data_IF_753630822263
#
_entry.id   IF_753630822263
#
_cell.length_a   1.000
_cell.length_b   1.000
_cell.length_c   1.000
_cell.angle_alpha   90.00
_cell.angle_beta   90.00
_cell.angle_gamma   90.00
#
_symmetry.space_group_name_H-M   'P 1'
#
loop_
_entity.id
_entity.type
_entity.pdbx_description
1 polymer ?
#
# COMPACT_ATOMS: atom_id res chain seq x y z
N UNK A 1 18.63 5.62 -3.80
CA UNK A 1 17.28 4.65 -2.86
C UNK A 1 16.71 3.74 -3.39
N UNK A 2 16.41 2.73 -2.62
CA UNK A 2 15.54 1.34 -2.57
C UNK A 2 14.64 1.22 -1.53
N UNK A 3 13.29 1.45 -2.19
CA UNK A 3 12.41 1.17 -0.97
C UNK A 3 11.59 0.00 -1.09
N UNK A 4 11.46 -0.49 -0.32
CA UNK A 4 10.42 -2.22 -0.76
C UNK A 4 8.91 -1.75 0.11
N UNK A 5 7.67 -2.27 0.01
CA UNK A 5 6.25 -1.85 0.08
C UNK A 5 5.95 -3.13 0.29
N UNK A 6 5.28 -3.78 1.23
CA UNK A 6 3.75 -4.40 1.02
C UNK A 6 2.72 -4.27 0.68
N UNK A 7 1.99 -5.20 0.04
CA UNK A 7 1.02 -4.57 -1.12
C UNK A 7 -0.15 -4.64 -0.27
N UNK A 8 -1.00 -6.17 0.41
CA UNK A 8 -1.95 -5.90 1.23
C UNK A 8 -2.17 -5.62 2.17
N UNK A 9 -3.11 -4.50 2.53
CA UNK A 9 -3.22 -3.15 3.51
C UNK A 9 -2.46 -2.43 3.87
N UNK A 10 -1.28 -2.68 2.52
CA UNK A 10 -0.42 -1.39 2.68
C UNK A 10 -0.66 -0.29 1.70
N UNK A 11 -0.63 -0.84 0.83
CA UNK A 11 -0.84 -0.30 -0.65
C UNK A 11 -2.31 -0.41 -0.58
N UNK A 12 -3.15 -1.39 -0.60
CA UNK A 12 -4.44 -1.56 -1.22
C UNK A 12 -5.08 -1.20 0.14
N UNK A 13 -6.01 -0.80 0.26
CA UNK A 13 -7.30 -0.68 1.35
C UNK A 13 -8.41 -1.71 0.83
N UNK A 14 -8.73 -2.35 1.40
CA UNK A 14 -9.55 -3.27 1.54
C UNK A 14 -11.37 -3.70 2.45
N UNK A 15 -11.09 -2.28 3.27
CA UNK A 15 -12.21 -1.92 3.96
C UNK A 15 -13.69 -2.03 3.13
N UNK A 16 -13.62 -1.08 2.45
CA UNK A 16 -15.14 -1.02 1.92
C UNK A 16 -15.23 -2.50 0.73
N UNK A 17 -14.65 -3.07 0.98
CA UNK A 17 -14.87 -4.15 -0.29
C UNK A 17 -15.22 -5.62 0.77
N UNK A 18 -14.39 -5.47 2.42
CA UNK A 18 -14.48 -6.49 2.98
C UNK A 18 -16.35 -6.37 3.44
N UNK A 19 -16.58 -4.81 3.84
CA UNK A 19 -17.69 -4.76 4.09
C UNK A 19 -19.08 -4.77 3.06
N UNK A 20 -18.57 -4.93 1.71
CA UNK A 20 -19.49 -4.99 0.57
C UNK A 20 -19.94 -6.50 0.53
N UNK A 21 -18.58 -7.49 0.55
CA UNK A 21 -18.99 -8.97 0.60
C UNK A 21 -19.13 -9.57 1.26
N UNK A 22 -19.07 -9.02 2.64
CA UNK A 22 -19.36 -9.41 4.17
C UNK A 22 -21.61 -9.20 4.12
N UNK A 23 -21.78 -8.28 3.81
CA UNK A 23 -23.23 -7.90 3.55
C UNK A 23 -23.83 -8.81 2.39
N UNK A 24 -23.14 -8.85 0.96
CA UNK A 24 -23.72 -9.83 0.19
C UNK A 24 -23.72 -11.44 0.33
N UNK A 25 -22.81 -11.55 1.56
CA UNK A 25 -23.40 -13.21 1.86
C UNK A 25 -23.89 -13.12 2.84
N UNK A 26 -24.70 -12.21 3.71
CA UNK A 26 -25.39 -11.92 4.90
C UNK A 26 -24.53 -12.26 5.79
N UNK A 27 -23.24 -11.93 6.03
CA UNK A 27 -22.29 -12.43 7.16
C UNK A 27 -21.99 -11.36 7.85
N UNK A 28 -22.42 -10.13 7.60
CA UNK A 28 -22.65 -8.65 8.16
C UNK A 28 -23.88 -7.76 8.42
N UNK A 29 -23.66 -7.44 9.57
CA UNK A 29 -24.91 -6.17 9.43
C UNK A 29 -24.71 -4.66 8.63
N UNK A 30 -25.86 -4.42 7.90
CA UNK A 30 -25.28 -3.00 7.13
C UNK A 30 -25.11 -2.22 8.38
N UNK A 31 -25.03 -2.03 9.83
CA UNK A 31 -24.69 -1.05 10.16
C UNK A 31 -22.77 -1.01 10.87
N UNK A 32 -22.37 -2.15 10.45
CA UNK A 32 -20.72 -2.09 10.47
C UNK A 32 -20.00 -1.25 9.92
N UNK A 33 -18.97 -0.82 10.43
CA UNK A 33 -18.02 0.17 9.41
C UNK A 33 -17.14 -0.38 8.95
N UNK A 34 -17.06 0.36 7.44
CA UNK A 34 -15.63 -0.55 6.27
C UNK A 34 -14.39 -0.18 6.92
N UNK A 35 -13.97 -1.04 8.09
CA UNK A 35 -13.00 -1.56 8.79
C UNK A 35 -12.50 -3.00 9.30
N UNK A 36 -11.73 -3.31 8.62
CA UNK A 36 -11.36 -4.70 8.07
C UNK A 36 -11.33 -5.79 9.49
N UNK A 37 -10.45 -5.03 9.99
CA UNK A 37 -10.10 -5.47 11.35
C UNK A 37 -11.04 -5.80 12.54
N UNK A 38 -12.50 -4.46 12.54
CA UNK A 38 -13.45 -4.67 13.50
C UNK A 38 -14.82 -6.08 12.44
N UNK A 39 -14.80 -6.08 11.06
CA UNK A 39 -15.48 -7.19 10.60
C UNK A 39 -14.67 -8.69 10.35
N UNK A 40 -13.14 -8.54 10.51
CA UNK A 40 -12.84 -9.83 11.18
C UNK A 40 -13.08 -10.19 12.24
N UNK A 41 -12.87 -9.33 13.83
CA UNK A 41 -13.48 -9.66 14.79
C UNK A 41 -15.49 -10.20 15.07
N UNK A 42 -15.90 -8.89 14.47
CA UNK A 42 -17.23 -9.97 14.29
C UNK A 42 -17.59 -11.35 13.55
N UNK A 43 -17.10 -11.28 12.74
CA UNK A 43 -17.52 -12.88 12.24
C UNK A 43 -16.62 -14.05 13.04
N UNK A 44 -15.45 -13.86 13.28
CA UNK A 44 -14.85 -14.98 14.26
C UNK A 44 -14.70 -14.85 15.33
N UNK A 45 -15.88 -13.69 15.77
CA UNK A 45 -16.52 -14.07 17.33
C UNK A 45 -18.07 -14.83 17.18
N UNK A 46 -18.66 -14.99 15.47
CA UNK A 46 -19.71 -15.87 15.69
C UNK A 46 -19.40 -18.02 15.27
N UNK A 47 -20.53 -18.46 15.40
CA UNK A 47 -20.00 -20.19 15.20
C UNK A 47 -19.59 -20.51 13.81
N UNK A 48 -18.00 -20.97 14.32
CA UNK A 48 -17.89 -21.69 12.50
C UNK A 48 -17.16 -20.11 12.22
N UNK A 49 -16.97 -18.78 12.55
CA UNK A 49 -17.06 -17.56 12.05
C UNK A 49 -15.05 -17.46 11.97
N UNK A 50 -14.79 -18.63 11.98
CA UNK A 50 -12.87 -18.59 11.43
C UNK A 50 -12.63 -18.98 9.93
N UNK A 51 -13.66 -20.11 9.51
CA UNK A 51 -14.11 -20.50 8.54
C UNK A 51 -15.10 -19.67 7.39
N UNK A 52 -15.68 -18.96 8.05
CA UNK A 52 -16.63 -17.62 7.34
C UNK A 52 -15.12 -16.31 6.98
N UNK A 53 -14.65 -16.27 7.74
CA UNK A 53 -13.81 -15.30 7.94
C UNK A 53 -12.87 -15.83 6.52
N UNK A 54 -12.07 -17.03 6.63
CA UNK A 54 -11.46 -17.95 5.44
C UNK A 54 -12.00 -17.24 4.19
N UNK A 55 -13.46 -17.96 4.19
CA UNK A 55 -14.19 -17.89 3.00
C UNK A 55 -14.30 -16.46 2.67
N UNK A 56 -14.79 -15.54 3.22
CA UNK A 56 -14.43 -13.58 2.92
C UNK A 56 -13.41 -13.63 2.56
N UNK A 57 -12.05 -13.87 3.04
CA UNK A 57 -10.40 -13.57 2.64
C UNK A 57 -10.45 -13.93 0.89
N UNK A 58 -10.74 -15.31 1.03
CA UNK A 58 -10.98 -15.89 -0.45
C UNK A 58 -11.30 -14.94 -1.56
N UNK A 59 -12.79 -14.37 -1.53
CA UNK A 59 -13.60 -13.79 -2.10
C UNK A 59 -12.84 -12.27 -2.33
N UNK A 60 -13.03 -11.32 -1.10
CA UNK A 60 -11.84 -10.39 -1.01
C UNK A 60 -10.58 -10.30 -2.12
N UNK A 61 -9.98 -11.00 -1.67
CA UNK A 61 -8.62 -11.09 -2.11
C UNK A 61 -8.18 -11.32 -3.59
N UNK A 62 -8.93 -12.39 -3.94
CA UNK A 62 -9.31 -13.04 -5.39
C UNK A 62 -10.47 -12.17 -6.20
N UNK A 63 -11.29 -12.68 -6.78
CA UNK A 63 -12.20 -11.55 -7.53
C UNK A 63 -12.73 -10.26 -7.20
N UNK A 64 -12.80 -9.62 -5.52
CA UNK A 64 -13.24 -8.13 -5.13
C UNK A 64 -11.78 -7.81 -5.28
N UNK A 65 -10.72 -7.95 -5.53
CA UNK A 65 -9.44 -7.28 -5.25
C UNK A 65 -9.83 -5.93 -6.95
N UNK A 66 -10.77 -6.37 -7.64
CA UNK A 66 -10.85 -4.86 -8.37
C UNK A 66 -11.57 -4.46 -8.04
N UNK A 67 -12.37 -4.55 -7.18
CA UNK A 67 -13.20 -3.12 -6.39
C UNK A 67 -12.27 -2.60 -5.14
N UNK A 68 -10.99 -2.93 -4.86
CA UNK A 68 -10.29 -2.01 -3.83
C UNK A 68 -9.79 -0.91 -4.47
N UNK A 69 -9.34 0.01 -3.61
CA UNK A 69 -8.77 0.87 -3.93
C UNK A 69 -7.31 1.12 -3.15
N UNK A 70 -6.73 2.19 -3.64
CA UNK A 70 -5.36 2.46 -3.48
C UNK A 70 -5.59 3.10 -2.09
N UNK A 71 -4.82 3.00 -0.99
CA UNK A 71 -5.03 4.14 0.06
C UNK A 71 -4.75 6.09 -0.67
N UNK A 72 -5.45 6.70 0.20
CA UNK A 72 -4.92 8.38 -0.19
C UNK A 72 -3.55 8.37 0.21
N UNK A 73 -3.21 9.51 -0.99
CA UNK A 73 -1.88 9.79 -0.69
C UNK A 73 -0.54 8.45 -1.51
N UNK A 74 -0.70 7.17 -1.90
CA UNK A 74 -0.03 6.02 -2.39
C UNK A 74 0.27 6.74 -4.09
N UNK A 75 -0.57 6.90 -4.52
CA UNK A 75 0.00 7.43 -5.97
C UNK A 75 0.71 8.71 -5.82
N UNK A 76 0.78 9.91 -5.14
CA UNK A 76 1.48 11.09 -4.65
C UNK A 76 2.94 10.04 -4.10
N UNK A 77 2.95 9.57 -3.41
CA UNK A 77 3.92 9.24 -2.98
C UNK A 77 5.11 8.18 -4.03
N UNK A 78 4.33 7.24 -4.73
CA UNK A 78 5.40 6.83 -5.76
C UNK A 78 5.89 7.71 -6.73
N UNK A 79 5.29 8.54 -7.37
CA UNK A 79 5.18 9.59 -8.19
C UNK A 79 6.41 10.50 -8.10
N UNK A 80 6.30 10.83 -6.48
CA UNK A 80 7.80 11.53 -5.78
C UNK A 80 8.56 10.83 -5.47
N UNK A 81 8.80 9.51 -5.14
CA UNK A 81 9.90 9.04 -5.42
C UNK A 81 10.24 8.94 -7.05
N UNK A 82 9.33 8.53 -8.17
CA UNK A 82 10.17 8.67 -8.81
C UNK A 82 10.59 9.79 -9.49
N UNK A 83 10.22 10.81 -9.21
CA UNK A 83 11.14 12.30 -9.38
C UNK A 83 12.75 12.52 -8.71
N UNK A 84 12.43 12.09 -7.87
CA UNK A 84 14.04 11.67 -7.30
C UNK A 84 14.80 10.75 -7.05
N UNK A 85 14.55 10.31 -7.82
CA UNK A 85 15.23 8.50 -8.90
C UNK A 85 15.16 7.44 -7.94
N UNK A 86 14.50 7.71 -6.71
CA UNK A 86 14.17 6.57 -5.88
C UNK A 86 13.56 5.34 -6.66
N UNK A 87 13.89 4.06 -6.15
CA UNK A 87 13.02 2.78 -6.94
C UNK A 87 12.80 2.16 -5.34
N UNK A 88 11.18 1.72 -6.03
CA UNK A 88 10.29 1.03 -5.13
C UNK A 88 9.75 -0.25 -6.03
N UNK A 89 10.06 -1.52 -4.81
CA UNK A 89 9.72 -2.25 -5.25
C UNK A 89 8.35 -3.28 -4.26
N UNK A 90 7.76 -3.62 -4.85
CA UNK A 90 7.23 -4.07 -4.29
C UNK A 90 7.58 -6.07 -3.54
N UNK A 91 7.16 -5.79 -2.31
CA UNK A 91 7.49 -7.63 -2.00
C UNK A 91 5.66 -7.99 -0.75
N UNK A 92 5.07 -9.40 -1.35
CA UNK A 92 4.57 -9.68 -0.55
C UNK A 92 4.02 -10.78 -0.50
N UNK A 93 3.75 -11.59 0.67
CA UNK A 93 3.24 -12.58 1.07
C UNK A 93 1.81 -12.86 0.51
N UNK A 94 2.57 -13.61 -0.77
CA UNK A 94 0.58 -14.09 -1.43
C UNK A 94 0.46 -15.29 -1.78
N UNK A 95 -0.52 -16.63 -1.51
CA UNK A 95 -0.66 -17.56 -1.90
C UNK A 95 -1.31 -17.65 -3.35
N UNK A 96 -1.04 -18.96 -4.30
CA UNK A 96 -1.54 -18.55 -5.64
C UNK A 96 -3.18 -18.17 -5.79
N UNK A 97 -3.60 -19.40 -4.41
CA UNK A 97 -5.41 -19.10 -4.73
C UNK A 97 -5.56 -19.49 -3.17
N UNK A 98 -6.95 -18.31 -3.22
CA UNK A 98 -7.81 -17.97 -1.68
C UNK A 98 -8.33 -18.95 -0.93
N UNK A 99 -8.33 -19.68 0.18
CA UNK A 99 -8.92 -20.17 0.51
C UNK A 99 -10.64 -20.01 0.30
N UNK A 100 -11.13 -21.77 0.18
CA UNK A 100 -12.26 -21.88 -0.40
C UNK A 100 -13.00 -21.61 -1.12
N UNK A 101 -11.96 -20.54 -2.48
CA UNK A 101 -12.39 -19.62 -3.60
C UNK A 101 -12.34 -20.79 -4.32
N UNK A 102 -14.25 -21.05 -5.24
CA UNK A 102 -14.50 -22.08 -6.27
C UNK A 102 -13.84 -21.80 -7.38
N UNK A 103 -13.94 -20.37 -7.67
CA UNK A 103 -13.47 -19.86 -9.01
C UNK A 103 -11.35 -19.91 -9.54
N UNK A 104 -11.20 -20.34 -8.26
CA UNK A 104 -9.69 -20.60 -8.53
C UNK A 104 -8.92 -19.19 -9.30
N UNK A 105 -9.14 -18.27 -8.51
CA UNK A 105 -8.46 -17.60 -9.01
C UNK A 105 -7.41 -16.98 -8.18
N UNK A 106 -6.71 -16.56 -9.39
CA UNK A 106 -4.69 -16.31 -8.99
C UNK A 106 -4.42 -15.24 -8.83
N UNK A 107 -4.20 -15.41 -6.83
CA UNK A 107 -4.06 -13.79 -6.49
C UNK A 107 -3.03 -13.52 -7.08
N UNK A 108 -2.11 -13.47 -7.18
CA UNK A 108 -0.84 -12.92 -7.50
C UNK A 108 -1.43 -12.28 -9.47
N UNK A 109 -2.00 -12.94 -10.29
CA UNK A 109 -2.35 -12.23 -11.41
C UNK A 109 -3.68 -11.37 -11.12
N UNK A 110 -4.57 -11.41 -9.81
CA UNK A 110 -5.81 -10.51 -9.67
C UNK A 110 -4.48 -9.19 -8.89
N UNK A 111 -3.63 -9.40 -8.27
CA UNK A 111 -3.09 -8.33 -7.86
C UNK A 111 -2.39 -7.62 -9.02
N UNK A 112 -1.25 -7.67 -9.86
CA UNK A 112 -1.15 -7.33 -11.39
C UNK A 112 -1.98 -6.87 -11.89
N UNK A 113 -3.14 -7.27 -11.93
CA UNK A 113 -3.94 -6.76 -13.00
C UNK A 113 -4.59 -5.78 -12.03
N UNK A 114 -4.82 -5.52 -10.83
CA UNK A 114 -5.61 -4.23 -10.07
C UNK A 114 -4.38 -3.45 -9.72
N UNK A 115 -2.96 -3.49 -9.84
CA UNK A 115 -1.60 -2.67 -9.97
C UNK A 115 -1.85 -1.38 -11.55
N UNK A 116 -1.62 -2.71 -12.79
CA UNK A 116 -1.84 -1.66 -13.79
C UNK A 116 -3.34 -1.21 -14.06
N UNK A 117 -4.24 -1.58 -13.68
CA UNK A 117 -5.65 -1.08 -13.13
C UNK A 117 -5.78 1.00 -12.69
N UNK A 118 -5.00 0.48 -11.81
CA UNK A 118 -4.58 2.09 -11.27
C UNK A 118 -3.60 2.98 -11.51
N UNK A 119 -2.93 2.41 -12.61
CA UNK A 119 -1.70 2.88 -13.06
C UNK A 119 -0.49 3.23 -12.76
N UNK A 120 -0.27 2.39 -11.40
CA UNK A 120 0.99 2.37 -10.87
C UNK A 120 2.16 1.65 -11.14
N UNK A 121 1.61 0.52 -11.74
CA UNK A 121 2.11 -0.69 -12.37
C UNK A 121 2.33 -0.84 -13.82
N UNK A 122 2.97 -0.26 -14.89
CA UNK A 122 2.73 -0.72 -16.40
C UNK A 122 3.84 -1.81 -17.19
N UNK A 123 4.89 -2.45 -15.95
CA UNK A 123 5.59 -3.37 -16.87
C UNK A 123 6.65 -2.53 -17.88
N UNK A 124 6.56 -1.38 -17.60
CA UNK A 124 7.55 -0.69 -18.61
C UNK A 124 8.15 0.62 -17.79
N UNK A 125 9.38 1.25 -18.61
CA UNK A 125 10.30 2.69 -17.72
C UNK A 125 8.96 3.94 -17.66
N UNK A 126 8.09 3.56 -17.93
CA UNK A 126 6.52 4.80 -17.20
C UNK A 126 6.11 4.10 -15.55
N UNK A 127 6.82 2.88 -15.79
CA UNK A 127 6.18 2.09 -14.28
C UNK A 127 6.20 2.74 -12.95
N UNK A 128 5.40 3.63 -12.08
CA UNK A 128 6.15 4.02 -10.76
C UNK A 128 6.28 2.29 -9.50
N UNK A 129 6.13 1.95 -10.21
CA UNK A 129 6.96 0.74 -9.46
C UNK A 129 7.60 -0.25 -10.09
N UNK A 130 8.99 -0.38 -9.98
CA UNK A 130 9.82 -1.61 -10.33
C UNK A 130 9.66 -2.78 -10.96
N UNK A 131 8.90 -3.23 -9.90
CA UNK A 131 9.55 -4.65 -9.42
C UNK A 131 8.35 -5.36 -8.45
N UNK A 132 7.41 -6.42 -8.74
CA UNK A 132 6.39 -7.27 -8.15
C UNK A 132 6.64 -8.28 -7.98
N UNK A 133 6.80 -8.77 -6.62
CA UNK A 133 7.19 -10.19 -6.33
C UNK A 133 6.32 -10.61 -5.27
N UNK A 134 6.08 -12.02 -5.60
CA UNK A 134 4.91 -12.47 -4.28
C UNK A 134 5.69 -13.82 -3.81
N UNK A 135 5.41 -14.32 -2.84
CA UNK A 135 6.37 -15.33 -2.08
C UNK A 135 4.62 -15.71 -1.13
N UNK A 136 5.01 -17.40 -1.41
CA UNK A 136 4.04 -18.27 -0.48
C UNK A 136 3.51 -18.11 1.16
N UNK A 137 5.31 -17.95 1.22
CA UNK A 137 5.32 -17.88 3.05
C UNK A 137 6.13 -16.72 3.72
N UNK A 138 5.57 -16.36 4.36
CA UNK A 138 6.19 -14.88 5.54
C UNK A 138 7.73 -15.16 5.48
N UNK A 139 8.59 -16.34 5.36
CA UNK A 139 9.77 -16.86 5.55
C UNK A 139 10.85 -15.94 4.32
N UNK A 140 9.68 -16.41 3.31
CA UNK A 140 10.29 -16.61 1.91
C UNK A 140 10.25 -14.55 1.37
N UNK A 141 9.59 -14.19 2.15
CA UNK A 141 9.00 -12.56 1.80
C UNK A 141 10.23 -12.24 2.63
N UNK A 142 10.72 -12.52 3.87
CA UNK A 142 11.89 -11.71 4.88
C UNK A 142 13.41 -12.04 4.10
N UNK A 143 12.84 -13.58 3.63
CA UNK A 143 14.59 -13.83 2.99
C UNK A 143 14.73 -12.75 1.95
N UNK A 144 13.64 -12.51 0.92
CA UNK A 144 13.68 -11.80 -0.11
C UNK A 144 14.33 -10.28 0.35
N UNK A 145 13.23 -9.65 1.35
CA UNK A 145 13.50 -8.08 1.94
C UNK A 145 15.16 -8.39 2.07
N UNK A 146 15.60 -9.13 3.16
CA UNK A 146 16.73 -8.94 3.21
C UNK A 146 18.02 -9.06 2.40
N UNK A 147 17.45 -9.95 1.23
CA UNK A 147 18.25 -10.07 -0.42
C UNK A 147 18.43 -8.89 -0.99
N UNK A 148 17.61 -7.97 -0.82
CA UNK A 148 17.48 -6.67 -1.97
C UNK A 148 17.73 -4.75 -1.40
N UNK A 149 18.48 -5.19 0.00
CA UNK A 149 18.85 -4.16 0.22
C UNK A 149 18.32 -2.89 0.42
N UNK A 150 16.91 -3.10 0.81
CA UNK A 150 15.99 -1.79 0.99
C UNK A 150 16.55 -0.82 2.26
N UNK A 151 16.57 0.72 1.93
CA UNK A 151 16.85 1.39 2.76
C UNK A 151 15.11 1.92 4.06
N UNK A 152 14.30 1.25 3.08
CA UNK A 152 13.48 1.15 3.85
C UNK A 152 12.19 0.30 3.67
N UNK A 153 11.47 -0.49 4.57
CA UNK A 153 10.50 -1.60 4.13
C UNK A 153 9.15 -0.84 4.98
N UNK A 154 8.35 -1.45 3.92
CA UNK A 154 6.48 -0.97 4.30
C UNK A 154 6.01 -1.77 4.62
N UNK A 155 5.33 -2.22 6.00
CA UNK A 155 4.59 -3.26 6.29
C UNK A 155 3.31 -3.14 7.22
N UNK A 156 2.19 -3.32 7.22
CA UNK A 156 1.37 -3.46 7.88
C UNK A 156 1.33 -4.29 8.96
N UNK A 157 2.27 -5.35 8.52
CA UNK A 157 2.45 -6.55 10.03
C UNK A 157 3.36 -6.47 10.56
N UNK A 158 2.84 -5.96 12.02
CA UNK A 158 4.85 -6.26 13.10
C UNK A 158 5.47 -7.08 13.17
N UNK A 159 4.62 -8.72 12.79
CA UNK A 159 5.14 -9.98 12.37
C UNK A 159 6.65 -9.90 12.08
N UNK A 160 6.26 -9.09 10.25
CA UNK A 160 7.22 -8.92 9.94
C UNK A 160 8.51 -8.40 10.35
N UNK A 161 8.28 -7.66 11.37
CA UNK A 161 10.02 -6.90 11.79
C UNK A 161 10.11 -7.41 12.95
N UNK A 162 9.18 -8.10 13.97
CA UNK A 162 9.71 -9.17 14.92
C UNK A 162 10.59 -9.94 14.49
N UNK A 163 10.79 -10.84 13.28
CA UNK A 163 11.75 -11.63 12.87
C UNK A 163 13.08 -11.41 12.86
N UNK A 164 14.08 -12.36 13.52
CA UNK A 164 15.26 -12.07 13.93
C UNK A 164 16.29 -12.56 12.37
N UNK A 165 15.49 -12.44 11.57
CA UNK A 165 16.28 -12.58 9.89
C UNK A 165 15.81 -11.23 9.02
N UNK A 166 15.01 -10.26 9.54
CA UNK A 166 14.40 -8.95 9.13
C UNK A 166 16.16 -8.30 9.25
N UNK A 167 16.38 -7.31 7.91
CA UNK A 167 18.02 -7.01 7.81
C UNK A 167 17.60 -5.85 8.66
N UNK A 168 19.24 -6.15 9.41
CA UNK A 168 19.07 -4.49 10.60
C UNK A 168 19.64 -3.53 9.66
N UNK A 169 19.97 -2.96 8.10
CA UNK A 169 20.39 -2.31 7.53
C UNK A 169 19.02 -1.35 6.97
N UNK A 170 18.07 -2.15 7.13
CA UNK A 170 16.71 -1.69 6.57
C UNK A 170 16.15 -1.14 7.79
N UNK A 171 15.57 0.27 7.43
CA UNK A 171 14.78 0.86 8.31
C UNK A 171 13.27 0.43 8.56
N UNK A 172 12.58 0.30 9.42
CA UNK A 172 11.57 0.04 9.96
C UNK A 172 10.02 0.81 9.30
N UNK A 173 9.12 0.91 8.69
CA UNK A 173 7.92 1.62 9.08
C UNK A 173 6.84 0.87 8.74
N UNK A 174 5.86 0.63 10.17
CA UNK A 174 4.84 0.39 10.43
C UNK A 174 3.89 0.93 9.73
N UNK A 175 2.75 0.54 8.77
CA UNK A 175 1.61 1.11 8.19
C UNK A 175 0.41 0.61 9.22
N UNK A 176 -0.68 1.58 9.60
CA UNK A 176 -1.14 0.95 10.74
C UNK A 176 -2.85 2.37 10.54
N UNK A 177 -3.25 2.32 9.47
CA UNK A 177 -4.43 3.34 9.57
C UNK A 177 -5.37 3.62 10.65
N UNK A 178 -5.50 2.19 11.30
CA UNK A 178 -6.91 2.20 12.39
C UNK A 178 -5.86 2.24 13.77
N UNK A 179 -4.42 1.58 13.90
CA UNK A 179 -4.02 1.51 15.22
C UNK A 179 -4.29 0.16 15.55
N UNK A 180 -4.60 -0.51 15.06
CA UNK A 180 -5.46 -1.85 15.57
C UNK A 180 -3.95 -2.89 16.09
N UNK A 181 -2.63 -2.47 15.90
CA UNK A 181 -1.58 -3.33 15.29
C UNK A 181 -0.38 -2.51 17.12
N UNK A 182 0.24 -3.57 17.52
CA UNK A 182 1.03 -3.26 18.39
C UNK A 182 2.26 -3.68 17.64
N UNK A 183 3.18 -2.55 17.42
CA UNK A 183 4.67 -2.50 17.04
C UNK A 183 5.64 -2.17 17.99
N UNK A 184 6.61 -2.95 17.82
CA UNK A 184 7.69 -2.73 19.14
C UNK A 184 9.31 -2.43 18.02
N UNK A 185 9.90 -1.07 18.50
CA UNK A 185 10.58 -0.75 17.92
C UNK A 185 10.43 -0.30 16.52
N UNK A 186 9.26 -0.02 15.93
CA UNK A 186 9.36 0.63 14.45
C UNK A 186 8.21 1.54 14.77
N UNK A 187 8.55 2.59 13.46
CA UNK A 187 7.63 3.79 13.24
C UNK A 187 6.69 3.58 12.82
N UNK A 188 5.34 4.12 13.19
CA UNK A 188 4.40 3.71 12.68
C UNK A 188 3.76 4.77 12.17
N UNK A 189 3.25 5.12 11.29
CA UNK A 189 2.05 5.69 10.44
C UNK A 189 0.95 5.69 9.83
N UNK A 190 0.12 5.96 10.27
CA UNK A 190 -1.59 6.07 9.79
C UNK A 190 -1.91 6.37 8.90
N UNK A 191 -1.37 6.93 7.98
CA UNK A 191 -1.56 7.65 6.62
C UNK A 191 -0.50 7.55 5.75
N UNK A 192 -0.58 7.66 3.95
CA UNK A 192 0.43 7.74 3.16
C UNK A 192 1.13 9.11 3.18
N UNK A 193 0.51 10.07 4.41
CA UNK A 193 0.94 11.60 3.67
C UNK A 193 1.91 11.79 5.02
N UNK A 194 1.93 10.80 6.18
CA UNK A 194 3.22 10.74 6.97
C UNK A 194 4.06 9.69 6.39
N UNK A 195 3.96 8.93 6.02
CA UNK A 195 5.10 8.28 5.59
C UNK A 195 5.62 9.16 4.09
N UNK A 196 4.86 9.77 3.26
CA UNK A 196 5.72 10.88 2.02
C UNK A 196 6.71 11.71 3.11
N UNK A 197 5.94 12.61 4.01
CA UNK A 197 6.79 13.28 5.15
C UNK A 197 7.91 12.79 5.38
N UNK A 198 8.10 11.69 6.30
CA UNK A 198 9.00 10.52 7.08
C UNK A 198 10.04 10.51 5.89
N UNK A 199 9.54 9.94 4.82
CA UNK A 199 10.63 9.37 4.00
C UNK A 199 11.17 10.23 3.13
N UNK A 200 10.04 11.38 2.37
CA UNK A 200 10.72 12.60 1.54
C UNK A 200 10.74 13.71 1.88
N UNK A 201 10.00 13.73 3.04
CA UNK A 201 10.26 15.52 3.65
C UNK A 201 9.31 16.26 2.74
N UNK A 202 9.85 17.41 2.68
CA UNK A 202 9.29 19.04 2.17
C UNK A 202 9.85 18.49 0.67
N UNK A 203 8.89 19.14 0.01
CA UNK A 203 8.43 18.86 -1.31
C UNK A 203 9.68 19.98 -2.21
N UNK A 204 10.30 19.81 -3.46
CA UNK A 204 11.34 19.93 -3.97
C UNK A 204 10.71 20.95 -4.76
N UNK A 205 11.50 22.28 -5.30
CA UNK A 205 11.28 22.72 -6.54
C UNK A 205 11.41 22.54 -7.78
N UNK A 206 11.68 20.84 -8.01
CA UNK A 206 11.70 20.48 -9.29
C UNK A 206 10.49 19.43 -9.20
N UNK A 207 10.01 18.98 -8.38
CA UNK A 207 8.72 18.52 -8.20
C UNK A 207 7.87 18.98 -8.56
N UNK A 208 7.79 20.15 -8.21
CA UNK A 208 6.81 21.32 -8.22
C UNK A 208 6.30 21.37 -9.60
N UNK A 209 8.06 21.79 -10.19
CA UNK A 209 7.64 21.75 -11.53
C UNK A 209 7.38 21.24 -12.53
N UNK A 210 7.74 20.13 -12.35
CA UNK A 210 7.20 18.62 -13.02
C UNK A 210 5.49 18.66 -12.95
N UNK A 211 5.13 18.32 -11.36
CA UNK A 211 3.64 18.21 -11.56
C UNK A 211 2.96 19.61 -12.64
N UNK A 212 3.40 20.61 -12.23
CA UNK A 212 2.49 21.75 -12.48
C UNK A 212 2.97 21.57 -14.14
N UNK A 213 3.84 21.16 -15.09
CA UNK A 213 4.28 20.92 -15.98
C UNK A 213 3.30 19.61 -16.68
N UNK A 214 3.26 18.64 -16.01
CA UNK A 214 1.90 17.30 -16.59
C UNK A 214 0.51 17.98 -16.37
N UNK A 215 0.29 18.77 -15.50
CA UNK A 215 -1.17 19.47 -15.84
C UNK A 215 -1.19 20.92 -16.49
N UNK A 216 -0.71 21.01 -16.58
CA UNK A 216 -1.06 22.43 -17.63
C UNK A 216 0.52 22.60 -19.17
N UNK A 217 0.88 21.69 -19.11
CA UNK A 217 2.03 21.63 -20.35
C UNK A 217 2.54 22.98 -20.55
N UNK A 218 2.83 23.79 -19.63
CA UNK A 218 3.56 25.05 -19.60
C UNK A 218 4.94 24.89 -19.35
N UNK A 219 6.01 25.93 -19.93
CA UNK A 219 6.86 25.95 -18.94
C UNK A 219 6.94 26.98 -17.96
N UNK A 220 7.48 26.67 -16.76
CA UNK A 220 7.19 27.91 -15.84
C UNK A 220 8.72 28.43 -15.50
N UNK A 221 8.61 29.66 -15.36
CA UNK A 221 9.59 30.86 -15.28
C UNK A 221 10.39 31.22 -13.73
N UNK A 222 9.11 30.73 -12.46
CA UNK A 222 9.70 31.09 -11.38
C UNK A 222 8.24 30.05 -10.28
N UNK A 223 8.90 29.23 -9.41
CA UNK A 223 8.49 28.58 -8.42
C UNK A 223 9.10 29.00 -6.87
N UNK A 224 7.59 29.62 -6.19
CA UNK A 224 8.03 30.02 -4.92
C UNK A 224 6.87 29.42 -3.81
N UNK A 225 7.46 28.90 -3.13
CA UNK A 225 6.57 28.63 -1.81
C UNK A 225 6.15 29.97 -1.04
N UNK A 226 4.60 29.94 -1.12
CA UNK A 226 3.81 31.13 -0.25
C UNK A 226 3.64 30.63 1.30
N UNK A 227 3.08 29.78 1.50
CA UNK A 227 2.50 29.24 2.66
C UNK A 227 2.33 26.76 2.75
N UNK A 228 1.06 26.89 4.17
CA UNK A 228 1.32 25.78 3.86
C UNK A 228 1.76 24.80 5.27
N UNK A 229 1.38 23.90 5.46
CA UNK A 229 1.92 23.45 6.79
C UNK A 229 2.27 21.89 6.69
N UNK A 230 3.29 21.49 7.14
CA UNK A 230 3.95 20.41 6.52
C UNK A 230 4.25 20.23 5.74
N UNK A 231 3.63 18.54 5.48
CA UNK A 231 4.07 18.33 3.58
C UNK A 231 2.88 19.07 2.73
N UNK A 232 1.76 19.61 3.04
CA UNK A 232 1.37 20.43 2.40
C UNK A 232 1.66 21.91 2.10
N UNK A 233 2.05 21.99 0.77
CA UNK A 233 2.91 23.37 0.21
C UNK A 233 1.91 24.41 -0.61
N UNK A 234 1.78 25.55 -0.19
CA UNK A 234 1.26 26.61 -1.04
C UNK A 234 2.25 26.82 -2.03
N UNK A 235 2.42 27.18 -3.45
CA UNK A 235 3.45 27.19 -4.40
C UNK A 235 2.36 28.51 -5.12
N UNK A 236 3.71 29.46 -5.35
CA UNK A 236 3.22 30.57 -6.55
C UNK A 236 3.77 29.97 -8.03
N UNK A 237 3.38 29.81 -8.81
CA UNK A 237 3.87 29.53 -10.21
C UNK A 237 3.70 30.83 -11.34
N UNK A 238 4.98 31.17 -11.39
CA UNK A 238 4.52 32.09 -12.76
C UNK A 238 5.14 31.34 -14.07
N UNK A 239 4.29 31.63 -15.10
CA UNK A 239 4.27 30.66 -16.37
C UNK A 239 5.06 31.94 -17.12
N UNK A 240 5.93 31.32 -18.34
CA UNK A 240 6.76 32.39 -19.43
C UNK A 240 6.09 33.32 -20.05
#
# INVERSE_FOLDING_TARGET
MKIGIDLDNTLICYDEVFKQYGEELGMLPQCIKPNRSEIRAYIRNQIGGEKEWQKLQGQVYGRGLLNAKLFPGVHRFLWRCRQRGITVEIISHKTDYGHFDASHTSLPQAAIAFLIKTGIYTGDSSSLIKEVSFFPTREEKIRAIAGKNFAWFIDDLPKIYDSPKFPRITNKLGFDPHLDNTFTDVVVATSWLEIDHYILGLWQKSEVASLASEVDSTSFREIKRIGGRGNSGIYKVKTK
#
